data_IF_732626479653
#
_entry.id   IF_732626479653
#
_cell.length_a   1.000
_cell.length_b   1.000
_cell.length_c   1.000
_cell.angle_alpha   90.00
_cell.angle_beta   90.00
_cell.angle_gamma   90.00
#
_symmetry.space_group_name_H-M   'P 1'
#
loop_
_entity.id
_entity.type
_entity.pdbx_description
1 polymer ?
#
# COMPACT_ATOMS: atom_id res chain seq x y z
N UNK A 1 -11.72 18.71 4.74
CA UNK A 1 -10.71 19.56 4.02
C UNK A 1 -9.85 20.80 4.16
N UNK A 2 -10.86 21.83 4.37
CA UNK A 2 -10.69 23.16 4.67
C UNK A 2 -9.39 23.40 5.69
N UNK A 3 -9.68 22.43 6.69
CA UNK A 3 -8.96 22.45 8.19
C UNK A 3 -7.49 21.80 7.53
N UNK A 4 -7.66 20.62 6.92
CA UNK A 4 -6.31 20.56 6.31
C UNK A 4 -5.63 21.04 5.88
N UNK A 5 -6.53 21.62 4.63
CA UNK A 5 -5.36 22.74 3.91
C UNK A 5 -4.73 23.83 4.92
N UNK A 6 -5.69 24.36 5.30
CA UNK A 6 -5.05 25.85 6.30
C UNK A 6 -3.77 25.27 7.34
N UNK A 7 -3.96 23.83 7.52
CA UNK A 7 -2.94 23.36 8.70
C UNK A 7 -1.93 22.75 7.65
N UNK A 8 -1.57 22.84 6.34
CA UNK A 8 -0.50 22.56 5.61
C UNK A 8 -0.66 20.97 5.44
N UNK A 9 -1.31 20.60 5.13
CA UNK A 9 -1.48 18.99 5.00
C UNK A 9 -1.71 18.17 3.66
N UNK A 10 -0.57 17.59 2.94
CA UNK A 10 -1.00 17.20 1.52
C UNK A 10 -1.97 16.50 0.78
N UNK A 11 -2.73 15.74 2.04
CA UNK A 11 -3.68 15.56 2.42
C UNK A 11 -4.70 14.53 2.83
N UNK A 12 -5.90 13.87 3.01
CA UNK A 12 -6.45 13.40 3.72
C UNK A 12 -6.75 11.79 3.70
N UNK A 13 -6.33 10.66 4.12
CA UNK A 13 -6.48 9.38 3.99
C UNK A 13 -7.81 9.27 4.51
N UNK A 14 -8.43 7.89 4.14
CA UNK A 14 -9.72 7.30 4.46
C UNK A 14 -9.65 5.69 4.08
N UNK A 15 -10.61 4.81 4.86
CA UNK A 15 -11.16 3.64 4.37
C UNK A 15 -12.21 3.09 4.45
N UNK A 16 -12.67 2.43 3.18
CA UNK A 16 -14.04 2.20 3.48
C UNK A 16 -14.32 0.88 3.26
N UNK A 17 -15.10 0.28 3.81
CA UNK A 17 -15.80 -1.28 3.44
C UNK A 17 -15.89 -1.09 2.50
N UNK A 18 -15.46 -2.79 1.57
CA UNK A 18 -15.79 -2.60 -0.07
C UNK A 18 -17.01 -3.18 0.07
N UNK A 19 -17.86 -4.12 0.67
CA UNK A 19 -18.87 -4.58 0.88
C UNK A 19 -20.21 -3.26 1.15
N UNK A 20 -19.90 -1.78 1.50
CA UNK A 20 -20.82 -1.31 1.54
C UNK A 20 -20.50 0.10 0.85
N UNK A 21 -21.25 0.43 0.07
CA UNK A 21 -21.37 1.38 -1.23
C UNK A 21 -21.43 2.79 -0.34
N UNK A 22 -22.25 3.23 0.91
CA UNK A 22 -22.62 4.13 1.37
C UNK A 22 -20.87 4.90 1.72
N UNK A 23 -20.23 4.65 2.44
CA UNK A 23 -19.04 4.88 2.88
C UNK A 23 -17.90 5.22 1.33
N UNK A 24 -18.06 4.24 0.85
CA UNK A 24 -17.14 4.67 -0.61
C UNK A 24 -17.62 5.62 -1.08
N UNK A 25 -19.20 5.79 -1.64
CA UNK A 25 -19.68 6.91 -2.21
C UNK A 25 -19.27 8.45 -1.08
N UNK A 26 -19.88 8.24 -0.30
CA UNK A 26 -19.37 9.41 0.82
C UNK A 26 -17.64 9.99 0.40
N UNK A 27 -16.91 9.03 0.29
CA UNK A 27 -15.58 9.42 -0.18
C UNK A 27 -15.32 10.01 -1.52
N UNK A 28 -15.84 9.56 -2.53
CA UNK A 28 -16.19 10.06 -3.63
C UNK A 28 -16.92 11.14 -3.64
N UNK A 29 -18.11 11.38 -2.98
CA UNK A 29 -18.48 12.97 -3.50
C UNK A 29 -18.15 13.95 -2.26
N UNK A 30 -16.95 13.57 -1.46
CA UNK A 30 -16.10 14.78 -1.02
C UNK A 30 -15.15 14.67 -1.91
N UNK A 31 -14.91 14.46 -3.46
CA UNK A 31 -13.91 14.56 -4.20
C UNK A 31 -12.75 13.73 -3.78
N UNK A 32 -12.44 12.34 -2.96
CA UNK A 32 -11.25 11.92 -2.37
C UNK A 32 -11.55 10.99 -3.83
N UNK A 33 -10.14 9.83 -4.28
CA UNK A 33 -9.71 9.74 -4.90
C UNK A 33 -9.41 7.77 -4.37
N UNK A 34 -9.99 7.19 -5.02
CA UNK A 34 -9.51 5.36 -4.71
C UNK A 34 -8.13 5.03 -5.52
N UNK A 35 -7.58 4.80 -4.46
CA UNK A 35 -5.66 4.48 -4.38
C UNK A 35 -5.89 3.05 -4.58
N UNK A 36 -6.38 2.52 -4.06
CA UNK A 36 -6.50 0.91 -3.77
C UNK A 36 -7.11 0.38 -3.08
N UNK A 37 -6.63 -1.29 -2.90
CA UNK A 37 -7.65 -2.30 -2.12
C UNK A 37 -6.84 -3.21 -0.72
N UNK A 38 -6.81 -2.83 0.30
CA UNK A 38 -6.53 -3.96 1.41
C UNK A 38 -7.62 -4.48 1.39
N UNK A 39 -6.91 -6.10 0.74
CA UNK A 39 -7.98 -7.59 0.86
C UNK A 39 -7.99 -7.65 2.20
N UNK A 40 -8.86 -8.40 2.68
CA UNK A 40 -9.09 -8.86 4.42
C UNK A 40 -8.27 -8.33 5.32
N UNK A 41 -8.06 -6.98 5.29
CA UNK A 41 -7.76 -5.69 5.95
C UNK A 41 -8.13 -6.03 7.12
N UNK A 42 -10.16 -5.68 7.77
CA UNK A 42 -11.03 -6.05 9.03
C UNK A 42 -10.71 -7.40 8.81
N UNK A 43 -10.17 -7.75 10.24
CA UNK A 43 -10.59 -9.04 11.00
C UNK A 43 -12.10 -9.27 11.82
N UNK A 44 -12.67 -10.50 11.28
CA UNK A 44 -13.26 -11.07 11.62
C UNK A 44 -14.26 -10.68 13.51
N UNK A 45 -13.03 -10.83 14.00
CA UNK A 45 -13.28 -10.31 14.98
C UNK A 45 -13.36 -8.72 15.69
N UNK A 46 -13.77 -7.88 14.23
CA UNK A 46 -14.07 -6.71 14.85
C UNK A 46 -15.66 -6.23 14.58
N UNK A 47 -15.95 -6.39 15.45
CA UNK A 47 -17.72 -6.06 15.78
C UNK A 47 -18.01 -4.56 14.84
N UNK A 48 -18.49 -4.00 14.00
CA UNK A 48 -19.34 -3.03 14.06
C UNK A 48 -20.60 -2.50 14.61
N UNK A 49 -20.76 -1.72 16.05
CA UNK A 49 -21.68 -1.91 16.59
C UNK A 49 -23.20 -1.78 16.29
N UNK A 50 -23.55 -2.51 15.07
CA UNK A 50 -24.56 -2.45 14.36
C UNK A 50 -24.57 -4.18 14.71
N UNK A 51 -25.29 -4.45 16.13
CA UNK A 51 -25.54 -5.84 16.19
C UNK A 51 -25.96 -6.59 15.79
N UNK A 52 -25.38 -8.38 15.87
CA UNK A 52 -26.00 -9.38 15.29
C UNK A 52 -25.15 -10.36 14.69
N UNK A 53 -24.48 -9.84 13.60
CA UNK A 53 -23.62 -10.62 12.62
C UNK A 53 -22.39 -11.08 12.73
N UNK A 54 -21.88 -11.06 13.66
CA UNK A 54 -20.27 -12.20 13.21
C UNK A 54 -20.47 -12.77 11.86
N UNK A 55 -19.63 -11.60 10.72
CA UNK A 55 -19.42 -12.56 9.70
C UNK A 55 -18.19 -13.26 10.00
N UNK A 56 -18.15 -14.46 9.43
CA UNK A 56 -17.51 -15.67 9.49
C UNK A 56 -16.23 -15.77 8.57
N UNK A 57 -15.72 -14.39 8.13
CA UNK A 57 -14.93 -13.75 6.97
C UNK A 57 -14.56 -12.60 7.34
N UNK A 58 -13.11 -12.35 7.15
CA UNK A 58 -12.63 -10.68 7.13
C UNK A 58 -13.11 -9.90 6.07
N UNK A 59 -12.50 -8.70 5.81
CA UNK A 59 -13.51 -7.85 4.83
C UNK A 59 -12.67 -6.94 4.48
N UNK A 60 -12.46 -6.62 3.55
CA UNK A 60 -11.97 -5.81 2.43
C UNK A 60 -12.23 -4.10 2.65
N UNK A 61 -10.91 -3.58 2.53
CA UNK A 61 -11.43 -1.72 2.97
C UNK A 61 -10.82 -1.50 0.98
N UNK A 62 -11.60 -0.50 0.78
CA UNK A 62 -11.39 0.77 -0.61
C UNK A 62 -10.74 1.79 0.44
N UNK A 63 -8.98 2.14 -0.04
CA UNK A 63 -8.56 3.16 -0.28
C UNK A 63 -8.45 4.43 -0.39
N UNK A 64 -8.60 5.41 0.02
CA UNK A 64 -9.17 6.73 -0.81
C UNK A 64 -8.35 8.13 -0.24
N UNK A 65 -7.72 8.84 -1.31
CA UNK A 65 -6.86 10.28 -1.00
C UNK A 65 -7.48 11.35 -1.31
N UNK A 66 -7.29 12.56 -0.51
CA UNK A 66 -8.26 13.31 -0.94
C UNK A 66 -6.94 14.43 -0.95
N UNK A 67 -7.43 15.51 -1.51
CA UNK A 67 -6.11 16.10 -1.55
C UNK A 67 -6.37 17.36 -1.54
N UNK A 68 -5.00 18.03 -0.39
CA UNK A 68 -5.68 19.16 0.33
C UNK A 68 -4.87 20.39 -0.16
N UNK A 69 -3.80 19.59 -0.56
CA UNK A 69 -2.28 21.03 -0.85
C UNK A 69 -1.44 20.65 -1.94
N UNK A 70 -1.02 21.25 -2.39
CA UNK A 70 0.22 20.43 -3.13
C UNK A 70 1.75 20.45 -2.71
N UNK A 71 1.59 18.99 -3.29
CA UNK A 71 3.46 18.48 -2.34
C UNK A 71 4.51 19.09 -3.11
N UNK A 72 5.19 18.82 -3.27
CA UNK A 72 6.80 19.20 -4.17
C UNK A 72 6.64 18.02 -5.25
N UNK A 73 6.87 18.86 -6.16
CA UNK A 73 7.55 17.86 -7.53
C UNK A 73 8.34 16.76 -7.16
N UNK A 74 8.05 15.75 -7.63
CA UNK A 74 8.91 14.86 -6.98
C UNK A 74 9.06 13.58 -8.37
N UNK A 75 10.17 12.72 -8.92
CA UNK A 75 9.81 11.49 -9.56
C UNK A 75 9.06 10.35 -9.07
N UNK A 76 8.06 9.76 -9.85
CA UNK A 76 7.89 8.65 -8.96
C UNK A 76 8.52 7.33 -9.59
N UNK A 77 9.27 6.40 -9.15
CA UNK A 77 9.74 5.23 -9.88
C UNK A 77 9.15 3.87 -9.50
N UNK A 78 7.86 3.74 -11.00
CA UNK A 78 7.02 3.00 -10.54
C UNK A 78 7.76 1.41 -11.51
N UNK A 79 7.32 0.17 -10.63
CA UNK A 79 7.79 -0.68 -11.43
C UNK A 79 7.26 -0.88 -12.60
N UNK A 80 7.78 -1.60 -13.95
CA UNK A 80 7.40 -2.01 -15.18
C UNK A 80 5.81 -2.70 -14.95
N UNK A 81 5.91 -3.94 -14.57
CA UNK A 81 4.45 -4.29 -14.04
C UNK A 81 3.13 -3.76 -13.77
N UNK A 82 3.35 -2.48 -12.42
CA UNK A 82 2.57 -1.83 -11.59
C UNK A 82 2.65 -0.12 -12.00
N UNK A 83 3.19 0.05 -13.54
CA UNK A 83 3.24 1.26 -13.94
C UNK A 83 2.31 1.78 -14.43
N UNK A 84 1.34 1.08 -15.27
CA UNK A 84 0.04 1.78 -15.64
C UNK A 84 -1.28 1.97 -14.32
N UNK A 85 -1.31 1.18 -13.70
CA UNK A 85 -1.91 1.27 -12.77
C UNK A 85 -1.69 2.80 -11.61
N UNK A 86 -0.07 2.75 -11.27
CA UNK A 86 0.35 3.78 -10.67
C UNK A 86 -0.08 5.02 -11.41
N UNK A 87 0.40 5.10 -12.72
CA UNK A 87 0.59 6.48 -13.87
C UNK A 87 -1.00 6.90 -13.34
N UNK A 88 -2.33 5.92 -13.23
CA UNK A 88 -3.35 6.12 -13.06
C UNK A 88 -3.56 7.13 -12.01
N UNK A 89 -3.34 6.43 -10.70
CA UNK A 89 -3.51 6.97 -9.44
C UNK A 89 -2.93 7.85 -9.24
N UNK A 90 -1.90 8.18 -9.67
CA UNK A 90 -1.10 9.80 -9.73
C UNK A 90 -1.98 10.91 -10.35
N UNK A 91 -2.24 10.36 -11.56
CA UNK A 91 -3.04 11.59 -12.37
C UNK A 91 -4.18 11.74 -11.51
N UNK A 92 -5.26 10.25 -10.94
CA UNK A 92 -6.37 11.31 -11.03
C UNK A 92 -6.45 11.56 -9.49
N UNK A 93 -5.61 11.38 -8.77
CA UNK A 93 -5.37 11.76 -7.45
C UNK A 93 -4.81 13.47 -7.27
N UNK A 94 -4.46 13.70 -8.19
CA UNK A 94 -3.60 15.06 -8.73
C UNK A 94 -2.05 15.45 -7.91
N UNK A 95 -1.72 14.40 -7.47
CA UNK A 95 -0.70 14.50 -6.31
C UNK A 95 0.71 15.27 -7.55
N UNK A 96 1.38 15.69 -6.90
CA UNK A 96 2.39 16.54 -7.76
C UNK A 96 4.02 15.76 -8.15
N UNK A 97 3.59 14.56 -8.46
CA UNK A 97 4.54 13.58 -8.75
C UNK A 97 4.52 13.55 -10.52
N UNK A 98 5.72 12.74 -10.95
CA UNK A 98 5.45 12.63 -12.29
C UNK A 98 6.42 11.33 -12.89
N UNK A 99 5.83 10.03 -13.24
CA UNK A 99 6.49 8.75 -13.18
C UNK A 99 7.50 8.86 -14.21
N UNK A 100 8.95 8.45 -13.77
CA UNK A 100 9.77 8.72 -14.54
C UNK A 100 10.13 7.39 -14.39
N UNK A 101 11.67 7.20 -15.35
CA UNK A 101 12.60 5.71 -15.35
C UNK A 101 13.21 6.08 -14.23
N UNK A 102 14.13 5.02 -13.74
CA UNK A 102 15.04 5.29 -12.81
C UNK A 102 16.70 5.75 -13.92
N UNK A 103 17.49 6.36 -13.10
CA UNK A 103 18.84 6.59 -13.51
C UNK A 103 19.18 5.57 -13.99
N UNK A 104 20.25 5.35 -15.29
CA UNK A 104 21.27 4.47 -14.92
C UNK A 104 22.32 4.47 -13.99
N UNK A 105 22.70 5.44 -13.62
CA UNK A 105 23.84 5.44 -12.70
C UNK A 105 23.30 5.24 -11.13
N UNK A 106 22.03 4.98 -10.86
CA UNK A 106 21.11 4.35 -9.77
C UNK A 106 21.99 3.10 -9.36
N UNK A 107 23.05 3.27 -8.19
CA UNK A 107 23.38 2.11 -7.83
C UNK A 107 22.70 1.36 -6.60
N UNK A 108 22.54 -0.22 -6.68
CA UNK A 108 21.60 -0.40 -5.82
C UNK A 108 22.67 -1.74 -5.30
N UNK A 109 22.23 -1.69 -3.67
CA UNK A 109 23.12 -2.96 -3.08
C UNK A 109 23.23 -3.94 -2.48
N UNK A 110 24.11 -4.52 -2.21
CA UNK A 110 24.01 -6.24 -2.53
C UNK A 110 23.06 -6.73 -1.33
N UNK A 111 22.38 -6.10 -0.30
CA UNK A 111 21.63 -6.11 0.76
C UNK A 111 20.35 -5.56 1.39
N UNK A 112 19.32 -6.18 1.42
CA UNK A 112 17.91 -5.04 1.68
C UNK A 112 18.36 -4.94 3.27
N UNK A 113 17.61 -3.42 3.11
CA UNK A 113 17.10 -3.44 4.75
C UNK A 113 15.70 -2.98 4.83
N UNK A 114 14.88 -3.88 5.87
CA UNK A 114 13.99 -4.07 5.99
C UNK A 114 13.62 -3.63 7.92
N UNK A 115 12.08 -3.26 7.96
CA UNK A 115 11.60 -2.85 9.22
C UNK A 115 10.60 -3.93 9.05
N UNK A 116 9.62 -4.78 9.84
CA UNK A 116 8.17 -5.31 10.32
C UNK A 116 7.71 -4.69 11.05
N UNK A 117 6.54 -4.29 11.30
CA UNK A 117 5.81 -4.03 11.72
C UNK A 117 4.25 -5.24 12.33
N UNK A 118 4.21 -5.71 13.20
CA UNK A 118 2.96 -6.43 13.57
C UNK A 118 2.01 -5.86 13.90
N UNK A 119 0.62 -5.85 13.48
CA UNK A 119 -0.72 -5.70 14.01
C UNK A 119 -1.39 -6.68 14.99
N UNK A 120 -0.95 -6.86 15.71
CA UNK A 120 -1.73 -7.93 16.61
C UNK A 120 -3.09 -7.89 16.28
N UNK A 121 -3.92 -6.74 16.59
CA UNK A 121 -5.27 -6.51 16.83
C UNK A 121 -6.42 -6.93 15.22
N UNK A 122 -5.29 -7.14 14.03
CA UNK A 122 -5.74 -7.21 12.62
C UNK A 122 -4.91 -8.35 12.61
N UNK A 123 -4.51 -9.20 13.12
CA UNK A 123 -3.92 -10.42 12.73
C UNK A 123 -2.58 -10.21 11.29
N UNK A 124 -2.31 -9.40 10.85
CA UNK A 124 -1.41 -9.12 10.14
C UNK A 124 -0.10 -8.18 10.09
N UNK A 125 1.31 -8.34 8.91
CA UNK A 125 1.97 -7.49 9.66
C UNK A 125 2.75 -6.76 8.00
N UNK A 126 3.33 -5.37 8.37
CA UNK A 126 3.96 -4.85 7.38
C UNK A 126 5.35 -5.00 7.60
N UNK A 127 5.53 -5.39 5.98
CA UNK A 127 7.26 -5.00 6.06
C UNK A 127 7.63 -3.86 5.18
N UNK A 128 8.20 -2.83 5.98
CA UNK A 128 9.03 -1.81 5.60
C UNK A 128 10.08 -1.61 4.36
N UNK A 129 10.32 -1.71 3.35
CA UNK A 129 11.68 -1.99 2.42
C UNK A 129 12.28 -0.13 2.41
N UNK A 130 12.97 -0.31 3.32
CA UNK A 130 13.72 0.96 3.92
C UNK A 130 14.59 1.28 2.69
N UNK A 131 15.45 0.16 2.47
CA UNK A 131 16.18 0.27 1.25
C UNK A 131 16.79 -1.38 0.33
N UNK A 132 15.97 -1.19 -0.99
CA UNK A 132 15.98 -2.27 -1.73
C UNK A 132 17.60 -2.54 -2.49
N UNK A 133 17.51 -4.19 -2.00
CA UNK A 133 18.97 -4.42 -2.94
C UNK A 133 18.68 -5.94 -3.43
N UNK A 134 19.76 -6.16 -4.30
CA UNK A 134 19.09 -7.22 -5.20
C UNK A 134 19.14 -8.72 -4.06
N UNK A 135 19.15 -8.75 -2.99
CA UNK A 135 18.60 -10.23 -2.11
C UNK A 135 17.40 -9.95 -2.07
N UNK A 136 16.64 -8.74 -1.82
CA UNK A 136 14.74 -8.26 -2.05
C UNK A 136 14.23 -9.46 -2.18
N UNK A 137 13.83 -10.58 -2.85
CA UNK A 137 13.20 -11.54 -3.30
C UNK A 137 13.48 -12.35 -2.09
N UNK A 138 14.72 -12.89 -1.96
CA UNK A 138 14.90 -13.85 -0.78
C UNK A 138 14.57 -13.28 0.78
N UNK A 139 14.75 -12.27 0.92
CA UNK A 139 14.88 -11.58 2.12
C UNK A 139 12.24 -11.48 2.15
N UNK A 140 12.31 -11.02 1.27
CA UNK A 140 10.98 -10.95 1.26
C UNK A 140 9.43 -12.15 1.76
N UNK A 141 10.37 -13.45 0.53
CA UNK A 141 9.80 -14.41 0.60
C UNK A 141 10.11 -14.95 2.12
N UNK A 142 11.36 -15.56 2.86
CA UNK A 142 11.93 -15.75 4.09
C UNK A 142 10.96 -14.74 4.92
N UNK A 143 11.05 -13.76 4.89
CA UNK A 143 10.19 -12.75 5.90
C UNK A 143 8.84 -13.31 6.02
N UNK A 144 8.08 -13.37 4.97
CA UNK A 144 6.71 -13.62 4.65
C UNK A 144 6.08 -14.99 5.37
N UNK A 145 7.19 -16.01 4.92
CA UNK A 145 7.08 -17.37 5.52
C UNK A 145 7.33 -17.46 6.81
N UNK A 146 8.22 -16.61 7.23
CA UNK A 146 7.70 -16.82 9.22
C UNK A 146 6.78 -16.20 9.57
N UNK A 147 6.50 -14.78 8.90
CA UNK A 147 5.23 -14.15 9.33
C UNK A 147 4.16 -14.74 9.35
N UNK A 148 3.85 -15.74 8.34
CA UNK A 148 2.63 -16.64 7.76
C UNK A 148 2.76 -18.27 8.80
N UNK A 149 4.06 -18.70 8.77
CA UNK A 149 3.69 -19.78 9.29
C UNK A 149 3.79 -19.93 10.60
N UNK A 150 5.11 -18.94 11.23
CA UNK A 150 5.95 -18.87 12.80
C UNK A 150 4.93 -18.22 13.41
N UNK A 151 4.88 -17.12 12.86
CA UNK A 151 3.76 -15.95 13.59
C UNK A 151 2.30 -16.32 13.58
N UNK A 152 1.43 -16.87 12.33
CA UNK A 152 0.43 -17.61 12.01
C UNK A 152 -0.39 -15.55 11.89
N UNK A 153 0.60 -15.05 10.52
CA UNK A 153 -0.42 -14.04 10.24
C UNK A 153 -1.04 -14.13 8.95
N UNK A 154 -2.64 -13.69 9.34
CA UNK A 154 -3.04 -14.00 8.03
C UNK A 154 -3.19 -12.70 6.55
N UNK A 155 -2.25 -12.00 6.74
CA UNK A 155 -1.99 -10.96 5.80
C UNK A 155 -0.59 -10.04 5.81
N UNK A 156 0.28 -10.32 4.82
CA UNK A 156 1.22 -9.18 5.28
C UNK A 156 1.78 -8.98 3.57
N UNK A 157 1.61 -7.07 4.06
CA UNK A 157 2.10 -5.88 3.44
C UNK A 157 3.65 -5.69 3.24
N UNK A 158 3.96 -4.88 2.06
CA UNK A 158 5.04 -4.56 1.68
C UNK A 158 5.44 -3.23 1.15
N UNK A 159 5.93 -2.38 1.56
CA UNK A 159 6.19 -0.96 1.62
C UNK A 159 7.11 -0.76 0.74
N UNK A 160 6.96 0.07 0.00
CA UNK A 160 8.06 0.81 -1.24
C UNK A 160 7.85 2.08 -1.21
N UNK A 161 8.98 2.92 -1.00
CA UNK A 161 8.93 4.14 -1.76
C UNK A 161 9.35 4.29 -3.35
N UNK A 162 7.93 4.99 -3.87
CA UNK A 162 7.87 4.93 -4.43
C UNK A 162 8.67 6.26 -5.35
N UNK A 163 9.51 6.83 -4.59
CA UNK A 163 10.18 8.16 -5.09
C UNK A 163 12.19 7.60 -4.87
N UNK A 164 11.83 5.97 -4.59
CA UNK A 164 13.33 5.28 -4.33
C UNK A 164 13.58 5.19 -5.91
N UNK A 165 14.26 5.27 -6.89
CA UNK A 165 14.99 4.59 -7.75
C UNK A 165 15.41 3.31 -7.88
N UNK A 166 16.02 2.83 -6.85
CA UNK A 166 16.26 1.41 -6.58
C UNK A 166 15.07 0.60 -6.52
N UNK A 167 13.98 1.32 -5.96
CA UNK A 167 12.48 0.53 -6.15
C UNK A 167 11.85 -0.37 -7.57
N UNK A 168 12.56 0.65 -8.52
CA UNK A 168 12.01 0.38 -9.71
C UNK A 168 12.85 -0.69 -10.54
N UNK A 169 14.07 -0.44 -10.47
CA UNK A 169 15.29 -1.77 -10.66
C UNK A 169 15.07 -2.98 -10.13
N UNK A 170 14.74 -2.89 -8.61
CA UNK A 170 14.88 -4.38 -8.21
C UNK A 170 13.45 -4.99 -8.22
N UNK A 171 12.67 -4.10 -8.01
CA UNK A 171 11.21 -4.52 -8.43
C UNK A 171 10.97 -5.49 -9.78
N UNK A 172 11.51 -4.62 -10.68
CA UNK A 172 11.55 -5.32 -12.20
C UNK A 172 12.43 -6.38 -12.33
N UNK A 173 13.76 -6.70 -11.54
CA UNK A 173 14.67 -7.84 -11.50
C UNK A 173 13.66 -9.12 -11.11
N UNK A 174 13.27 -9.00 -9.93
CA UNK A 174 11.98 -9.69 -8.83
C UNK A 174 10.76 -10.11 -10.01
N UNK A 175 10.63 -9.64 -10.28
CA UNK A 175 9.26 -9.70 -11.34
C UNK A 175 8.34 -11.40 -10.95
N UNK A 176 8.71 -11.80 -11.80
CA UNK A 176 9.06 -13.46 -12.26
C UNK A 176 8.78 -14.20 -10.47
N UNK A 177 9.46 -13.48 -9.74
CA UNK A 177 9.44 -14.58 -8.26
C UNK A 177 8.29 -13.74 -7.14
N UNK A 178 8.08 -12.42 -7.64
CA UNK A 178 7.36 -11.77 -6.40
C UNK A 178 6.02 -12.62 -5.48
N UNK A 179 5.88 -13.06 -4.65
CA UNK A 179 4.54 -13.90 -4.23
C UNK A 179 3.43 -12.62 -3.46
N UNK A 180 4.00 -11.22 -3.81
CA UNK A 180 2.85 -10.28 -3.57
C UNK A 180 2.13 -9.31 -4.61
N UNK A 181 0.91 -9.36 -4.44
CA UNK A 181 0.18 -8.44 -5.70
C UNK A 181 -0.02 -7.14 -5.08
N UNK A 182 -0.56 -6.51 -6.21
CA UNK A 182 -0.51 -4.86 -5.84
C UNK A 182 -2.16 -5.06 -5.04
N UNK A 183 -1.30 -4.07 -4.08
CA UNK A 183 -2.56 -3.13 -3.01
C UNK A 183 -3.11 -2.15 -3.49
N UNK A 184 -1.98 -1.18 -3.44
CA UNK A 184 -2.74 0.32 -3.85
C UNK A 184 -1.17 1.33 -3.41
N UNK A 185 -1.83 2.94 -3.45
CA UNK A 185 -0.41 3.78 -3.07
C UNK A 185 -0.95 4.46 -2.07
N UNK A 186 -0.15 4.70 -1.17
CA UNK A 186 -0.13 5.77 -0.09
C UNK A 186 0.32 6.99 -0.53
N UNK A 187 -0.06 8.29 -0.90
CA UNK A 187 0.09 9.12 -1.05
C UNK A 187 0.39 10.12 -0.30
N UNK A 188 2.13 10.84 -0.17
CA UNK A 188 2.44 11.75 1.04
C UNK A 188 2.08 10.75 2.13
N UNK A 189 2.50 9.59 2.37
CA UNK A 189 2.22 8.99 3.46
C UNK A 189 3.37 9.46 4.36
N UNK A 190 4.48 9.69 4.33
CA UNK A 190 5.71 9.75 5.31
C UNK A 190 6.69 11.07 4.78
N UNK A 191 6.89 11.58 5.68
CA UNK A 191 8.13 12.55 5.19
C UNK A 191 9.12 11.77 3.75
N UNK A 192 8.70 10.76 4.00
CA UNK A 192 9.61 9.63 2.77
C UNK A 192 8.74 10.29 1.16
N UNK A 193 7.44 10.55 1.48
CA UNK A 193 6.72 10.95 -0.01
C UNK A 193 5.90 9.45 -0.46
N UNK A 194 5.52 9.17 -1.56
CA UNK A 194 4.52 8.11 -2.09
C UNK A 194 5.06 6.54 -1.77
N UNK A 195 4.25 6.12 -1.04
CA UNK A 195 4.61 4.59 -1.15
C UNK A 195 3.38 3.53 -1.65
N UNK A 196 4.28 2.86 -2.39
CA UNK A 196 3.32 1.28 -2.86
C UNK A 196 3.07 0.58 -2.06
N UNK A 197 2.09 -0.13 -1.71
CA UNK A 197 1.85 -1.40 -1.11
C UNK A 197 1.74 -2.37 -2.46
N UNK A 198 2.40 -3.82 -1.61
CA UNK A 198 1.97 -4.84 -2.20
C UNK A 198 1.23 -5.76 -1.42
N UNK A 199 0.77 -7.14 -1.00
CA UNK A 199 -0.03 -7.70 -0.29
C UNK A 199 0.00 -9.38 -0.75
N UNK A 200 -0.05 -10.22 0.21
CA UNK A 200 0.10 -11.25 0.10
C UNK A 200 -0.74 -11.85 1.49
N UNK A 201 -1.89 -12.70 0.95
CA UNK A 201 -3.00 -13.07 1.70
C UNK A 201 -3.24 -14.99 2.03
N UNK A 202 -2.87 -15.05 2.88
CA UNK A 202 -2.74 -16.72 3.62
C UNK A 202 -3.85 -16.94 4.19
N UNK A 203 -4.59 -17.97 4.48
CA UNK A 203 -5.64 -18.30 4.95
C UNK A 203 -6.97 -17.23 5.39
N UNK A 204 -7.05 -16.52 3.96
CA UNK A 204 -7.95 -15.45 4.29
C UNK A 204 -9.25 -16.44 2.93
N UNK A 205 -10.13 -15.98 3.08
CA UNK A 205 -11.62 -16.37 2.37
C UNK A 205 -12.09 -14.87 1.73
N UNK A 206 -11.87 -14.85 0.54
CA UNK A 206 -12.33 -13.56 -0.26
C UNK A 206 -13.70 -14.01 -0.83
N UNK A 207 -15.05 -13.66 -0.42
CA UNK A 207 -16.28 -13.91 -0.95
C UNK A 207 -16.35 -12.15 -1.92
N UNK A 208 -16.93 -12.88 -3.16
CA UNK A 208 -17.14 -11.83 -4.32
C UNK A 208 -18.18 -11.31 -4.29
#
# INVERSE_FOLDING_TARGET
AAWASSAGYFGIFSVATAARPYSQKANVDLGAVETGFLLGWIPDSVTNNAAVDRKPHRESVALFYLKTNDGRPRPIFAPQRHRDVIESIVAASGIHGEVAIAPPSTSVSEKSHIVVHEKDDHNLATISVIEPGWDLLDVLDSTRAHLVEVVGRDAVYADFSLEDPRTEIVLDACDAGLSFGFAGIFPNQHVGGDVMRLQSLHNIEIHS
#
